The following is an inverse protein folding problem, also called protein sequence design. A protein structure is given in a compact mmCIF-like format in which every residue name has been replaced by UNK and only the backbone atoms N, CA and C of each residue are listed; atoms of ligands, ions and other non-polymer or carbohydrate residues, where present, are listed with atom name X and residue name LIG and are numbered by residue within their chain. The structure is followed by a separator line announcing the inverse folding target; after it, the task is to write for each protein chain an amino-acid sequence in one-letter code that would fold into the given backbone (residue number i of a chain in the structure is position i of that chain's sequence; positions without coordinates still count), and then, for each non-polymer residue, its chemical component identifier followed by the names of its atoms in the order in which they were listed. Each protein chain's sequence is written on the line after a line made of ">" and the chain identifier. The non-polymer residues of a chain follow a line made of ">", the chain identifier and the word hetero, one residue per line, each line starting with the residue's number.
data_IF_114554892310
#
_entry.id   IF_114554892310
#
_cell.length_a   1.000
_cell.length_b   1.000
_cell.length_c   1.000
_cell.angle_alpha   90.00
_cell.angle_beta   90.00
_cell.angle_gamma   90.00
#
_symmetry.space_group_name_H-M   'P 1'
#
loop_
_entity.id
_entity.type
_entity.pdbx_description
1 polymer ?
#
# COMPACT_ATOMS: atom_id res chain seq x y z
N UNK A 1 41.54 -15.12 -7.33
CA UNK A 1 41.23 -16.32 -7.44
C UNK A 1 40.53 -16.95 -8.60
N UNK A 2 41.60 -18.25 -8.73
CA UNK A 2 41.64 -18.83 -10.16
C UNK A 2 40.97 -19.88 -10.11
N UNK A 3 39.78 -19.88 -10.89
CA UNK A 3 39.72 -21.87 -11.60
C UNK A 3 39.06 -22.11 -12.98
N UNK A 4 39.87 -22.06 -13.84
CA UNK A 4 39.52 -22.90 -15.40
C UNK A 4 38.96 -23.59 -15.25
N UNK A 5 37.96 -23.75 -16.13
CA UNK A 5 37.04 -24.78 -16.62
C UNK A 5 37.18 -25.15 -17.94
N UNK A 6 38.28 -26.34 -18.60
CA UNK A 6 38.23 -26.73 -19.75
C UNK A 6 36.89 -27.78 -20.38
N UNK A 7 36.38 -26.99 -21.17
CA UNK A 7 34.94 -28.25 -22.20
C UNK A 7 36.23 -29.35 -22.84
N UNK A 8 35.45 -30.58 -22.25
CA UNK A 8 36.42 -31.36 -23.34
C UNK A 8 35.66 -31.56 -24.53
N UNK A 9 36.16 -31.73 -25.56
CA UNK A 9 35.27 -31.89 -27.06
C UNK A 9 35.43 -33.40 -27.01
N UNK A 10 34.38 -34.05 -27.02
CA UNK A 10 34.45 -35.32 -27.59
C UNK A 10 34.13 -35.60 -28.85
N UNK A 11 35.02 -36.07 -29.27
CA UNK A 11 34.80 -36.55 -31.01
C UNK A 11 34.71 -37.97 -30.74
N UNK A 12 33.46 -37.94 -31.88
CA UNK A 12 32.71 -39.54 -31.72
C UNK A 12 33.30 -40.29 -33.33
N UNK A 13 34.15 -40.92 -33.25
CA UNK A 13 34.36 -41.65 -34.13
C UNK A 13 33.34 -42.64 -35.09
N UNK A 14 33.69 -42.72 -36.45
CA UNK A 14 33.00 -43.75 -37.49
C UNK A 14 33.24 -44.73 -37.35
N UNK A 15 32.52 -45.73 -37.38
CA UNK A 15 32.48 -47.05 -37.27
C UNK A 15 31.38 -47.30 -38.87
N UNK A 16 32.49 -48.08 -39.85
CA UNK A 16 31.95 -48.66 -40.90
C UNK A 16 31.78 -50.45 -40.48
N UNK A 17 30.47 -50.63 -40.90
CA UNK A 17 30.67 -52.29 -41.37
C UNK A 17 29.94 -52.44 -42.43
N UNK A 18 30.82 -52.84 -43.86
CA UNK A 18 30.15 -53.53 -44.65
C UNK A 18 29.57 -54.94 -44.44
N UNK A 19 28.17 -55.29 -44.82
CA UNK A 19 27.55 -56.31 -44.88
C UNK A 19 27.46 -56.36 -46.51
N UNK A 20 27.56 -57.32 -47.48
CA UNK A 20 26.71 -57.56 -48.52
C UNK A 20 26.57 -59.02 -49.26
N UNK A 21 25.21 -59.05 -49.33
CA UNK A 21 24.46 -60.28 -49.84
C UNK A 21 23.40 -59.93 -51.11
N UNK A 22 23.14 -61.02 -51.64
CA UNK A 22 22.44 -60.39 -53.19
C UNK A 22 21.48 -60.64 -53.60
N UNK A 23 20.95 -60.50 -54.90
CA UNK A 23 19.66 -60.67 -55.65
C UNK A 23 18.21 -60.26 -55.17
N UNK A 24 17.89 -58.92 -55.59
CA UNK A 24 16.31 -59.50 -55.98
C UNK A 24 16.16 -58.08 -57.30
N UNK A 25 15.46 -58.68 -57.71
CA UNK A 25 15.56 -57.49 -59.40
C UNK A 25 14.32 -56.68 -59.11
N UNK A 26 15.29 -55.34 -58.63
CA UNK A 26 14.19 -54.05 -58.31
C UNK A 26 14.33 -53.40 -59.67
N UNK A 27 13.33 -52.56 -59.84
CA UNK A 27 13.57 -51.28 -60.67
C UNK A 27 14.59 -50.32 -60.89
N UNK A 28 15.52 -50.02 -61.74
CA UNK A 28 16.35 -48.90 -61.61
C UNK A 28 15.63 -47.50 -61.35
N UNK A 29 15.08 -47.71 -59.76
CA UNK A 29 14.98 -46.01 -59.51
C UNK A 29 16.58 -45.77 -59.43
N UNK A 30 16.66 -44.06 -59.86
CA UNK A 30 17.80 -43.43 -60.24
C UNK A 30 17.78 -43.05 -58.67
N UNK A 31 18.51 -42.92 -57.56
CA UNK A 31 18.81 -42.28 -56.13
C UNK A 31 18.15 -41.52 -56.45
N UNK A 32 17.18 -40.64 -56.45
CA UNK A 32 17.15 -38.99 -56.23
C UNK A 32 17.59 -38.55 -54.73
N UNK A 33 18.80 -37.69 -55.38
CA UNK A 33 19.61 -37.12 -54.21
C UNK A 33 18.52 -36.77 -53.18
N UNK A 34 18.27 -37.00 -52.35
CA UNK A 34 17.77 -35.68 -50.77
C UNK A 34 18.45 -35.16 -51.00
N UNK A 35 17.44 -33.81 -51.54
CA UNK A 35 17.75 -32.66 -51.53
C UNK A 35 18.09 -31.87 -49.56
N UNK A 36 18.81 -30.69 -49.39
CA UNK A 36 19.31 -30.55 -47.94
C UNK A 36 17.62 -30.38 -47.75
N UNK A 37 17.63 -30.60 -46.42
CA UNK A 37 16.57 -30.18 -45.67
C UNK A 37 16.89 -29.40 -44.80
N UNK A 38 16.34 -28.26 -44.91
CA UNK A 38 16.98 -26.86 -43.64
C UNK A 38 16.41 -27.68 -41.89
N UNK A 39 17.16 -27.21 -41.05
CA UNK A 39 16.49 -27.65 -39.85
C UNK A 39 15.25 -26.82 -39.64
N UNK A 40 14.56 -27.44 -39.10
CA UNK A 40 13.04 -27.06 -38.41
C UNK A 40 13.11 -25.41 -37.62
N UNK A 41 12.36 -24.72 -37.72
CA UNK A 41 12.29 -23.39 -37.51
C UNK A 41 12.49 -23.39 -35.35
N UNK A 42 13.15 -22.89 -34.50
CA UNK A 42 13.02 -23.18 -33.40
C UNK A 42 11.89 -22.28 -32.90
N UNK A 43 11.04 -23.61 -31.76
CA UNK A 43 10.23 -22.93 -31.24
C UNK A 43 10.76 -21.69 -30.40
N UNK A 44 9.44 -20.49 -30.95
CA UNK A 44 9.55 -19.62 -30.27
C UNK A 44 8.75 -19.56 -29.00
N UNK A 45 8.93 -19.77 -27.92
CA UNK A 45 8.66 -19.01 -26.43
C UNK A 45 8.87 -17.73 -26.04
N UNK A 46 7.44 -17.31 -26.04
CA UNK A 46 7.28 -15.86 -25.24
C UNK A 46 7.13 -15.74 -24.06
N UNK A 47 7.40 -16.77 -23.46
CA UNK A 47 7.40 -17.21 -21.61
C UNK A 47 8.49 -16.13 -21.28
N UNK A 48 8.47 -15.31 -20.14
CA UNK A 48 9.33 -14.34 -19.35
C UNK A 48 10.24 -15.28 -19.00
N UNK A 49 11.50 -15.33 -19.21
CA UNK A 49 12.65 -15.47 -18.15
C UNK A 49 11.95 -15.31 -16.83
N UNK A 50 11.98 -16.65 -16.15
CA UNK A 50 11.86 -16.42 -14.45
C UNK A 50 13.27 -15.66 -14.23
N UNK A 51 13.04 -14.44 -13.33
CA UNK A 51 13.98 -13.61 -12.56
C UNK A 51 14.60 -14.46 -11.15
N UNK A 52 15.92 -14.56 -11.32
CA UNK A 52 16.27 -15.58 -10.62
C UNK A 52 16.49 -15.20 -9.03
N UNK A 53 15.78 -13.87 -8.83
CA UNK A 53 15.58 -13.32 -7.41
C UNK A 53 14.29 -13.40 -7.30
N UNK A 54 14.13 -14.27 -6.25
CA UNK A 54 12.66 -14.97 -6.25
C UNK A 54 12.20 -14.41 -4.47
N UNK A 55 10.96 -13.08 -4.43
CA UNK A 55 10.79 -13.12 -3.07
C UNK A 55 10.68 -14.22 -2.39
N UNK A 56 11.14 -14.50 -1.10
CA UNK A 56 10.65 -15.46 0.08
C UNK A 56 9.43 -14.87 0.89
N UNK A 57 8.71 -15.37 1.17
CA UNK A 57 7.50 -15.66 1.67
C UNK A 57 7.56 -15.23 3.59
N UNK A 58 6.84 -14.76 3.80
CA UNK A 58 7.18 -14.35 5.40
C UNK A 58 7.68 -15.61 6.46
N UNK A 59 7.44 -16.60 6.05
CA UNK A 59 7.93 -17.99 6.94
C UNK A 59 9.01 -18.23 6.70
N UNK A 60 9.27 -18.69 5.38
CA UNK A 60 10.37 -18.62 4.83
C UNK A 60 11.78 -17.10 5.37
N UNK A 61 11.53 -16.14 5.23
CA UNK A 61 12.47 -15.02 5.44
C UNK A 61 12.67 -15.08 6.90
N UNK A 62 11.73 -14.98 8.09
CA UNK A 62 11.90 -15.58 9.22
C UNK A 62 12.94 -16.59 9.37
N UNK A 63 12.83 -17.80 8.53
CA UNK A 63 13.86 -18.83 9.06
C UNK A 63 15.53 -18.24 7.93
N UNK A 64 14.98 -17.80 7.18
CA UNK A 64 16.67 -17.05 6.13
C UNK A 64 17.02 -16.49 7.00
N UNK A 65 16.60 -14.94 7.32
CA UNK A 65 17.02 -13.65 7.80
C UNK A 65 17.37 -13.87 9.33
N UNK A 66 18.46 -13.01 9.88
CA UNK A 66 18.03 -12.79 11.19
C UNK A 66 17.14 -11.89 11.31
N UNK A 67 16.94 -11.75 12.57
CA UNK A 67 15.82 -10.84 13.24
C UNK A 67 16.60 -9.13 12.91
N UNK A 68 17.96 -9.04 13.16
CA UNK A 68 19.00 -7.80 12.93
C UNK A 68 18.40 -7.34 11.34
N UNK A 69 18.59 -8.24 10.62
CA UNK A 69 18.68 -8.30 8.93
C UNK A 69 17.06 -7.94 8.98
N UNK A 70 16.98 -8.56 9.15
CA UNK A 70 14.79 -8.29 8.70
C UNK A 70 14.70 -6.81 9.25
N UNK A 71 14.68 -6.69 10.81
CA UNK A 71 14.84 -5.05 10.88
C UNK A 71 15.33 -3.67 10.16
N UNK A 72 16.67 -4.04 9.66
CA UNK A 72 16.92 -3.77 8.64
C UNK A 72 16.61 -3.28 7.23
N UNK A 73 16.55 -4.34 6.63
CA UNK A 73 15.57 -4.63 5.61
C UNK A 73 13.57 -3.53 5.45
N UNK A 74 13.12 -3.68 6.62
CA UNK A 74 11.80 -3.44 7.16
C UNK A 74 11.95 -1.78 7.57
N UNK A 75 13.07 -1.24 7.82
CA UNK A 75 13.40 0.07 8.32
C UNK A 75 14.22 0.65 7.01
N UNK A 76 14.41 -0.02 6.21
CA UNK A 76 14.84 0.48 4.94
C UNK A 76 13.65 0.61 4.14
N UNK A 77 12.96 -0.09 4.30
CA UNK A 77 11.47 -0.13 3.09
C UNK A 77 10.23 0.98 3.56
N UNK A 78 10.62 1.08 5.19
CA UNK A 78 9.61 1.99 5.34
C UNK A 78 9.94 3.32 5.80
N UNK A 79 11.46 3.75 5.65
CA UNK A 79 11.80 4.96 5.54
C UNK A 79 11.93 5.38 3.40
N UNK A 80 12.41 4.24 2.84
CA UNK A 80 11.76 4.89 1.27
C UNK A 80 10.59 4.82 1.25
N UNK A 81 9.57 4.07 1.70
CA UNK A 81 7.90 4.36 1.50
C UNK A 81 7.58 5.60 2.30
N UNK A 82 8.16 5.92 2.88
CA UNK A 82 7.87 6.85 3.59
C UNK A 82 8.16 8.70 3.20
N UNK A 83 8.67 8.55 2.16
CA UNK A 83 9.23 9.90 1.30
C UNK A 83 7.93 10.13 0.90
N UNK A 84 8.00 11.67 0.35
CA UNK A 84 6.57 12.27 -0.18
C UNK A 84 6.73 11.95 -1.58
N UNK A 85 7.77 11.85 -2.09
CA UNK A 85 8.05 11.99 -3.47
C UNK A 85 7.33 10.37 -4.08
N UNK A 86 7.58 10.00 -3.49
CA UNK A 86 6.91 8.08 -3.72
C UNK A 86 5.53 7.60 -3.59
N UNK A 87 4.52 8.67 -3.30
CA UNK A 87 3.18 8.52 -2.95
C UNK A 87 2.75 9.04 -4.48
N UNK A 88 2.36 8.21 -4.95
CA UNK A 88 1.34 8.07 -6.43
C UNK A 88 -0.07 7.38 -6.24
N UNK A 89 -1.30 8.22 -6.37
CA UNK A 89 -2.48 7.62 -6.22
C UNK A 89 -3.13 7.49 -6.99
N UNK A 90 -3.59 6.60 -7.78
CA UNK A 90 -4.84 6.53 -9.22
C UNK A 90 -6.15 6.77 -8.72
N UNK A 91 -7.21 6.84 -9.29
CA UNK A 91 -9.04 7.35 -9.10
C UNK A 91 -9.37 5.67 -8.43
N UNK A 92 -10.35 5.67 -7.86
CA UNK A 92 -10.88 4.63 -7.57
C UNK A 92 -11.15 3.61 -8.91
N UNK A 93 -12.16 4.81 -9.72
CA UNK A 93 -12.46 4.51 -11.22
C UNK A 93 -11.75 3.64 -12.13
N UNK A 94 -10.79 4.18 -12.36
CA UNK A 94 -9.18 3.61 -12.82
C UNK A 94 -9.03 2.44 -12.25
N UNK A 95 -8.81 2.54 -11.09
CA UNK A 95 -8.12 1.31 -10.59
C UNK A 95 -9.18 0.46 -11.06
N UNK A 96 -10.40 0.14 -10.39
CA UNK A 96 -11.37 -0.74 -10.44
C UNK A 96 -12.02 -1.30 -11.47
N UNK A 97 -11.91 -0.23 -12.56
CA UNK A 97 -12.85 -0.36 -13.82
C UNK A 97 -11.65 -0.37 -15.75
N UNK A 98 -11.27 0.63 -15.58
CA UNK A 98 -10.19 1.28 -16.62
C UNK A 98 -8.73 0.54 -16.85
N UNK A 99 -8.30 0.01 -15.50
CA UNK A 99 -6.87 -0.60 -15.56
C UNK A 99 -6.83 -1.90 -15.92
N UNK A 100 -7.80 -2.87 -15.31
CA UNK A 100 -8.41 -4.44 -16.01
C UNK A 100 -8.93 -4.10 -17.08
N UNK A 101 -9.26 -3.79 -17.23
CA UNK A 101 -10.16 -3.67 -19.00
C UNK A 101 -9.06 -3.34 -19.39
N UNK A 102 -8.04 -2.81 -19.53
CA UNK A 102 -6.86 -2.31 -20.23
C UNK A 102 -5.96 -3.61 -20.34
N UNK A 103 -5.90 -4.16 -19.21
CA UNK A 103 -5.02 -5.14 -19.21
C UNK A 103 -5.67 -6.55 -19.85
N UNK A 104 -6.66 -6.76 -19.87
CA UNK A 104 -7.30 -7.74 -20.54
C UNK A 104 -7.40 -7.29 -22.16
N UNK A 105 -7.50 -6.38 -22.18
CA UNK A 105 -7.41 -5.80 -23.95
C UNK A 105 -6.18 -5.73 -24.65
N UNK A 106 -5.30 -5.19 -23.30
CA UNK A 106 -3.22 -5.78 -23.83
C UNK A 106 -2.97 -7.03 -23.89
N UNK A 107 -3.81 -8.35 -22.78
CA UNK A 107 -3.44 -9.69 -23.03
C UNK A 107 -4.15 -10.42 -24.33
N UNK A 108 -5.28 -10.13 -24.44
CA UNK A 108 -5.93 -10.48 -25.63
C UNK A 108 -4.83 -10.18 -27.03
N UNK A 109 -4.08 -8.53 -27.26
CA UNK A 109 -3.95 -8.11 -28.46
C UNK A 109 -2.32 -8.81 -28.47
N UNK A 110 -1.71 -9.14 -27.14
CA UNK A 110 -0.78 -10.09 -26.87
C UNK A 110 -0.65 -11.70 -27.38
N UNK A 111 -1.76 -12.00 -27.12
CA UNK A 111 -1.80 -13.48 -27.69
C UNK A 111 -2.29 -13.38 -29.30
N UNK A 112 -3.00 -12.33 -29.75
CA UNK A 112 -3.37 -12.03 -30.87
C UNK A 112 -2.10 -11.85 -32.25
N UNK A 113 -1.31 -11.29 -31.64
CA UNK A 113 0.32 -10.96 -32.30
C UNK A 113 1.25 -11.61 -32.36
N UNK A 114 1.21 -12.51 -30.62
CA UNK A 114 2.17 -13.45 -30.82
C UNK A 114 1.52 -15.09 -32.10
N UNK A 115 0.40 -14.80 -31.77
CA UNK A 115 -0.55 -16.36 -33.62
C UNK A 115 -0.06 -15.59 -34.36
N UNK A 116 0.29 -14.47 -34.75
CA UNK A 116 0.44 -13.43 -36.08
C UNK A 116 2.07 -13.91 -36.70
N UNK A 117 2.55 -13.54 -35.37
CA UNK A 117 4.50 -13.42 -35.28
C UNK A 117 4.37 -14.93 -35.87
N UNK A 118 4.01 -15.99 -34.94
CA UNK A 118 4.42 -17.71 -34.49
C UNK A 118 4.01 -17.92 -36.29
N UNK A 119 2.90 -17.06 -37.01
CA UNK A 119 2.42 -18.02 -38.14
C UNK A 119 3.25 -17.22 -39.74
N UNK A 120 3.61 -16.07 -39.31
CA UNK A 120 4.82 -15.53 -40.57
C UNK A 120 6.41 -15.92 -40.47
N UNK A 121 6.80 -16.06 -38.87
CA UNK A 121 8.03 -17.07 -38.78
C UNK A 121 7.81 -18.50 -39.54
N UNK A 122 6.76 -19.12 -39.20
CA UNK A 122 6.87 -20.26 -40.28
C UNK A 122 6.74 -20.38 -41.58
N UNK A 123 5.92 -19.20 -42.46
CA UNK A 123 5.55 -18.73 -43.77
C UNK A 123 7.04 -18.68 -44.07
N UNK A 124 7.98 -17.32 -43.15
CA UNK A 124 9.37 -17.23 -43.51
C UNK A 124 10.02 -18.44 -43.98
N UNK A 125 10.23 -19.44 -42.74
CA UNK A 125 10.68 -20.56 -43.31
C UNK A 125 10.37 -21.80 -44.30
N UNK A 126 9.18 -21.50 -44.63
CA UNK A 126 8.73 -22.22 -45.75
C UNK A 126 9.17 -21.60 -46.99
N UNK A 127 9.25 -19.92 -46.78
CA UNK A 127 9.62 -19.54 -48.44
C UNK A 127 11.56 -19.99 -48.52
N UNK A 128 11.78 -19.85 -47.31
CA UNK A 128 13.41 -20.26 -47.16
C UNK A 128 13.60 -21.69 -48.05
N UNK A 129 12.90 -22.85 -47.80
CA UNK A 129 12.99 -23.98 -47.80
C UNK A 129 12.45 -23.74 -49.52
N UNK A 130 11.66 -23.20 -49.44
CA UNK A 130 11.68 -23.64 -51.77
C UNK A 130 12.21 -22.38 -52.37
N UNK A 131 12.90 -21.61 -51.78
CA UNK A 131 14.24 -21.03 -52.47
C UNK A 131 15.45 -22.13 -52.09
N UNK A 132 15.67 -22.62 -51.56
CA UNK A 132 16.32 -23.80 -51.35
C UNK A 132 16.53 -24.97 -52.26
N UNK A 133 14.98 -24.92 -52.31
CA UNK A 133 14.73 -26.36 -53.13
C UNK A 133 14.80 -26.05 -54.64
N UNK A 134 14.71 -24.08 -55.46
CA UNK A 134 14.89 -23.62 -56.50
C UNK A 134 17.06 -23.95 -56.75
N UNK A 135 17.60 -23.11 -55.90
CA UNK A 135 18.72 -23.66 -55.28
C UNK A 135 19.28 -24.80 -55.90
N UNK A 136 19.04 -26.02 -55.34
CA UNK A 136 19.30 -27.33 -55.37
C UNK A 136 19.01 -27.85 -57.06
N UNK A 137 18.38 -27.35 -57.88
CA UNK A 137 17.82 -27.71 -58.83
C UNK A 137 18.36 -27.51 -60.04
N UNK A 138 19.28 -26.20 -59.95
CA UNK A 138 20.33 -25.78 -61.20
C UNK A 138 21.60 -25.96 -61.74
N UNK A 139 21.34 -26.91 -62.36
CA UNK A 139 22.40 -27.41 -63.34
C UNK A 139 21.99 -27.60 -64.85
N UNK A 140 20.32 -28.43 -64.84
CA UNK A 140 20.26 -29.32 -65.74
C UNK A 140 19.56 -28.22 -67.10
N UNK A 141 19.85 -27.19 -67.44
CA UNK A 141 19.00 -27.02 -68.86
C UNK A 141 17.90 -26.26 -69.28
N UNK A 142 17.30 -25.57 -67.97
CA UNK A 142 15.72 -24.70 -68.15
C UNK A 142 16.06 -23.81 -68.79
N UNK A 143 15.37 -23.26 -69.77
CA UNK A 143 15.52 -21.94 -70.15
C UNK A 143 14.26 -20.98 -69.17
N UNK A 144 14.95 -20.05 -68.82
CA UNK A 144 14.10 -18.79 -68.66
C UNK A 144 13.11 -18.65 -67.82
N UNK A 145 12.54 -19.83 -66.91
CA UNK A 145 11.43 -19.57 -66.39
C UNK A 145 11.75 -19.31 -64.84
N UNK A 146 12.98 -20.13 -64.16
CA UNK A 146 13.20 -20.37 -63.39
C UNK A 146 13.71 -19.30 -62.10
N UNK A 147 14.04 -17.87 -62.80
CA UNK A 147 14.78 -16.94 -62.20
C UNK A 147 13.63 -15.95 -61.70
N UNK A 148 12.37 -16.02 -62.45
CA UNK A 148 11.70 -15.46 -62.28
C UNK A 148 10.72 -15.57 -60.85
N UNK A 149 10.90 -16.60 -60.67
CA UNK A 149 9.82 -17.54 -59.92
C UNK A 149 10.72 -17.33 -58.45
N UNK A 150 12.45 -17.57 -58.62
CA UNK A 150 13.09 -17.06 -57.41
C UNK A 150 13.11 -15.72 -56.78
N UNK A 151 12.83 -14.93 -57.66
CA UNK A 151 13.08 -13.30 -57.44
C UNK A 151 11.60 -13.12 -56.68
N UNK A 152 10.23 -13.65 -57.24
CA UNK A 152 8.94 -13.60 -56.33
C UNK A 152 9.15 -14.27 -55.32
N UNK A 153 9.79 -15.42 -54.90
CA UNK A 153 9.60 -15.81 -53.62
C UNK A 153 10.83 -14.72 -52.80
N UNK A 154 11.72 -14.47 -53.20
CA UNK A 154 12.85 -13.61 -52.04
C UNK A 154 12.24 -12.29 -52.13
N UNK A 155 11.17 -11.58 -53.36
CA UNK A 155 9.83 -10.47 -52.88
C UNK A 155 9.74 -10.52 -51.45
N UNK A 156 8.68 -11.94 -51.54
CA UNK A 156 7.93 -12.45 -50.47
C UNK A 156 8.23 -12.62 -48.98
N UNK A 157 9.79 -13.28 -49.32
CA UNK A 157 10.48 -13.84 -47.85
C UNK A 157 10.79 -11.98 -47.46
N UNK A 158 11.51 -10.95 -47.89
CA UNK A 158 11.55 -9.89 -47.62
C UNK A 158 10.80 -9.18 -46.30
N UNK A 159 9.42 -9.16 -47.37
CA UNK A 159 7.78 -8.53 -47.02
C UNK A 159 7.48 -9.23 -45.72
N UNK A 160 7.74 -10.42 -45.71
CA UNK A 160 7.27 -11.04 -44.43
C UNK A 160 8.46 -10.90 -43.15
N UNK A 161 9.82 -11.15 -43.49
CA UNK A 161 10.63 -10.52 -42.69
C UNK A 161 10.50 -9.21 -42.50
N UNK A 162 10.50 -8.08 -42.75
CA UNK A 162 10.06 -7.35 -42.51
C UNK A 162 8.30 -6.78 -41.48
N UNK A 163 7.37 -7.83 -42.32
CA UNK A 163 6.33 -8.13 -40.70
C UNK A 163 6.76 -8.83 -39.81
N UNK A 164 7.52 -9.62 -39.71
CA UNK A 164 8.19 -10.18 -38.40
C UNK A 164 8.33 -9.22 -37.78
N UNK A 165 9.55 -8.43 -37.73
CA UNK A 165 9.90 -7.57 -36.91
C UNK A 165 9.19 -6.35 -36.04
N UNK A 166 8.31 -5.99 -37.26
CA UNK A 166 7.08 -4.70 -36.89
C UNK A 166 6.63 -5.46 -35.94
N UNK A 167 5.70 -7.18 -36.10
CA UNK A 167 5.28 -7.62 -35.10
C UNK A 167 6.15 -7.92 -33.76
N UNK A 168 7.43 -8.16 -33.69
CA UNK A 168 8.46 -8.30 -32.84
C UNK A 168 8.42 -6.50 -31.89
N UNK A 169 8.25 -5.75 -32.30
CA UNK A 169 8.53 -4.23 -31.84
C UNK A 169 6.86 -4.08 -31.22
N UNK A 170 5.39 -4.34 -31.59
CA UNK A 170 4.69 -4.49 -31.06
C UNK A 170 4.74 -5.50 -29.89
N UNK A 171 4.97 -6.64 -29.85
CA UNK A 171 5.10 -7.29 -28.82
C UNK A 171 6.19 -6.92 -27.67
N UNK A 172 6.89 -6.00 -28.03
CA UNK A 172 7.65 -5.55 -26.82
C UNK A 172 7.08 -4.60 -26.37
N UNK A 173 6.35 -3.42 -27.17
CA UNK A 173 5.38 -2.47 -26.60
C UNK A 173 4.51 -2.29 -25.88
N UNK A 174 3.76 -3.44 -25.99
CA UNK A 174 2.59 -4.26 -25.76
C UNK A 174 3.11 -4.89 -24.10
N UNK A 175 4.05 -5.69 -23.85
CA UNK A 175 4.36 -6.15 -22.98
C UNK A 175 4.98 -4.95 -21.95
N UNK A 176 5.78 -4.79 -22.27
CA UNK A 176 5.90 -2.60 -21.69
C UNK A 176 4.85 -2.11 -21.55
N UNK A 177 3.88 -2.17 -21.75
CA UNK A 177 2.26 -1.93 -21.51
C UNK A 177 1.62 -2.28 -19.83
N UNK A 178 1.79 -3.79 -20.11
CA UNK A 178 1.41 -4.48 -19.54
C UNK A 178 2.37 -4.42 -17.83
N UNK A 179 3.54 -4.16 -18.41
CA UNK A 179 4.25 -4.23 -16.92
C UNK A 179 4.16 -2.78 -16.39
N UNK A 180 3.95 -1.70 -16.92
CA UNK A 180 3.93 -0.15 -16.96
C UNK A 180 2.64 -0.18 -15.98
N UNK A 181 1.63 -0.74 -16.55
CA UNK A 181 0.28 -0.99 -15.84
C UNK A 181 0.63 -1.47 -14.13
N UNK A 182 0.67 -2.91 -14.34
CA UNK A 182 0.83 -3.61 -13.00
C UNK A 182 2.07 -2.71 -11.75
N UNK A 183 3.38 -2.52 -12.20
CA UNK A 183 3.99 -1.02 -11.47
C UNK A 183 3.32 -0.33 -11.11
N UNK A 184 2.30 0.41 -12.00
CA UNK A 184 1.49 1.85 -10.96
C UNK A 184 0.48 0.93 -10.26
N UNK A 185 -0.61 -0.11 -10.36
CA UNK A 185 -1.05 -0.68 -9.40
C UNK A 185 -0.28 -1.14 -8.01
N UNK A 186 1.23 -1.61 -8.19
CA UNK A 186 2.24 -2.15 -7.03
C UNK A 186 2.03 -0.80 -6.74
N UNK A 187 2.86 0.17 -7.10
CA UNK A 187 3.13 1.79 -6.35
C UNK A 187 1.76 2.23 -5.90
N UNK A 188 0.60 2.15 -6.53
CA UNK A 188 -0.53 2.70 -6.15
C UNK A 188 -1.05 1.89 -4.58
N UNK A 189 -0.90 0.58 -4.22
CA UNK A 189 -1.44 0.13 -3.16
C UNK A 189 -0.21 0.74 -1.94
N UNK A 190 1.44 0.47 -1.88
CA UNK A 190 2.17 1.17 -1.45
C UNK A 190 1.97 1.91 -1.13
N UNK A 191 1.62 3.13 -2.11
CA UNK A 191 1.21 4.75 -1.35
C UNK A 191 -0.01 4.91 -0.59
N UNK A 192 -0.96 3.97 -1.12
CA UNK A 192 -2.07 3.91 -0.50
C UNK A 192 -2.22 3.46 1.20
N UNK A 193 -1.85 2.29 1.65
CA UNK A 193 -1.00 1.96 2.53
C UNK A 193 0.35 3.18 3.66
N UNK A 194 1.12 3.76 2.78
CA UNK A 194 1.64 4.27 3.59
C UNK A 194 0.72 6.02 4.24
N UNK A 195 -0.10 6.19 3.68
CA UNK A 195 -1.15 7.54 4.04
C UNK A 195 -1.62 6.72 4.76
N UNK A 196 -2.69 5.59 5.35
CA UNK A 196 -2.90 5.06 6.13
C UNK A 196 -2.11 4.86 7.21
N UNK A 197 -0.98 4.48 6.85
CA UNK A 197 0.06 4.17 8.30
C UNK A 197 0.12 5.45 9.07
N UNK A 198 0.13 6.79 8.15
CA UNK A 198 0.62 8.03 8.39
C UNK A 198 -0.43 8.68 8.89
N UNK A 199 -1.55 8.85 9.05
CA UNK A 199 -2.82 8.91 9.43
C UNK A 199 -3.22 7.96 10.77
N UNK A 200 -3.18 6.30 10.79
CA UNK A 200 -3.00 5.99 11.93
C UNK A 200 -1.96 6.42 12.89
N UNK A 201 -0.57 6.72 12.80
CA UNK A 201 0.20 6.93 13.68
C UNK A 201 -0.25 8.77 14.13
N UNK A 202 -0.46 9.19 13.23
CA UNK A 202 -0.88 10.71 13.39
C UNK A 202 -2.26 10.58 14.97
N UNK A 203 -2.68 9.60 14.20
CA UNK A 203 -4.41 9.31 15.29
C UNK A 203 -4.18 8.85 16.45
N UNK A 204 -2.70 7.89 16.34
CA UNK A 204 -2.34 7.19 18.18
C UNK A 204 -1.58 8.03 18.29
N UNK A 205 -0.56 9.14 18.13
CA UNK A 205 0.05 10.30 18.51
C UNK A 205 -1.04 11.25 19.43
N UNK A 206 -1.90 11.64 18.84
CA UNK A 206 -2.88 12.22 19.31
C UNK A 206 -4.01 11.60 20.64
N UNK A 207 -4.26 10.53 20.49
CA UNK A 207 -4.90 10.15 21.45
C UNK A 207 -3.67 9.57 22.73
N UNK A 208 -2.81 9.38 22.51
CA UNK A 208 -1.52 9.36 23.48
C UNK A 208 -1.23 10.77 24.47
N UNK A 209 -1.06 11.74 23.48
CA UNK A 209 -0.77 12.87 24.06
C UNK A 209 -3.04 13.33 24.77
N UNK A 210 -3.34 13.17 24.32
CA UNK A 210 -4.79 13.61 24.94
C UNK A 210 -4.68 12.22 26.24
N UNK A 211 -4.73 11.77 26.52
CA UNK A 211 -4.58 10.36 27.69
C UNK A 211 -3.56 10.72 28.52
N UNK A 212 -2.22 11.48 28.16
CA UNK A 212 -1.43 11.97 29.03
C UNK A 212 -2.08 13.45 29.83
N UNK A 213 -2.54 14.22 28.88
CA UNK A 213 -3.16 15.53 29.29
C UNK A 213 -4.04 15.18 30.02
N UNK A 214 -5.26 14.22 29.85
CA UNK A 214 -6.02 13.74 30.88
C UNK A 214 -5.47 13.20 32.52
N UNK A 215 -4.65 12.72 32.42
CA UNK A 215 -3.97 12.22 33.42
C UNK A 215 -3.27 13.26 34.37
N UNK A 216 -2.57 14.41 33.71
CA UNK A 216 -2.17 15.02 34.15
C UNK A 216 -3.38 15.90 35.25
N UNK A 217 -4.24 16.29 34.23
CA UNK A 217 -5.32 17.36 34.59
C UNK A 217 -5.87 16.14 36.14
N UNK A 218 -5.98 15.02 36.02
CA UNK A 218 -6.36 14.15 37.13
C UNK A 218 -5.35 14.67 38.26
N UNK A 219 -3.93 14.29 38.14
CA UNK A 219 -3.01 14.09 39.05
C UNK A 219 -3.21 15.87 39.67
N UNK A 220 -3.50 17.00 38.76
CA UNK A 220 -3.54 18.20 39.35
C UNK A 220 -4.60 18.40 40.23
N UNK A 221 -6.15 17.96 39.96
CA UNK A 221 -7.17 17.85 40.83
C UNK A 221 -6.80 17.11 41.70
N UNK A 222 -6.37 15.90 42.26
CA UNK A 222 -6.07 15.15 43.51
C UNK A 222 -5.51 16.24 44.27
N UNK A 223 -3.83 17.00 44.17
CA UNK A 223 -3.65 17.80 44.40
C UNK A 223 -4.03 18.65 45.37
N UNK A 224 -5.35 19.60 44.27
CA UNK A 224 -6.03 20.73 44.26
C UNK A 224 -7.35 20.17 45.83
N UNK A 225 -7.49 19.00 45.27
CA UNK A 225 -8.44 18.17 46.45
C UNK A 225 -7.67 17.78 47.96
N UNK A 226 -6.51 17.38 47.79
CA UNK A 226 -5.77 16.99 49.02
C UNK A 226 -5.61 18.19 49.93
N UNK A 227 -4.91 19.72 49.15
CA UNK A 227 -4.83 20.65 49.71
C UNK A 227 -6.14 21.52 50.15
N UNK A 228 -7.16 21.33 49.53
CA UNK A 228 -8.75 21.61 50.51
C UNK A 228 -9.05 21.22 51.48
N UNK A 229 -8.60 19.73 51.43
CA UNK A 229 -8.96 18.90 52.95
C UNK A 229 -8.18 18.64 54.02
N UNK A 230 -6.89 19.06 53.32
CA UNK A 230 -5.79 19.84 54.56
C UNK A 230 -6.06 21.34 54.95
N UNK A 231 -6.65 22.22 54.37
CA UNK A 231 -7.42 23.60 54.80
C UNK A 231 -8.60 23.14 55.52
N UNK A 232 -9.79 22.54 55.30
CA UNK A 232 -10.26 22.14 55.88
C UNK A 232 -10.05 21.21 57.65
N UNK A 233 -9.12 20.21 57.31
CA UNK A 233 -8.75 20.09 58.49
C UNK A 233 -8.39 20.71 59.62
N UNK A 234 -7.51 21.46 59.07
CA UNK A 234 -7.00 23.30 59.66
C UNK A 234 -7.57 24.27 60.54
N UNK A 235 -8.57 23.97 59.63
CA UNK A 235 -9.51 25.14 60.32
C UNK A 235 -10.48 24.49 61.07
N UNK A 236 -11.09 23.28 60.89
CA UNK A 236 -11.82 22.03 62.26
C UNK A 236 -10.65 22.58 63.31
N UNK A 237 -9.52 22.00 63.58
CA UNK A 237 -8.81 22.28 64.44
C UNK A 237 -9.02 23.74 65.19
N UNK A 238 -8.45 24.50 64.28
CA UNK A 238 -8.47 26.26 64.86
C UNK A 238 -9.88 26.24 65.46
N UNK A 239 -11.17 25.72 65.19
CA UNK A 239 -12.55 26.00 65.68
C UNK A 239 -12.22 25.19 67.33
N UNK A 240 -12.21 24.08 66.86
CA UNK A 240 -11.68 22.96 67.86
C UNK A 240 -11.10 24.18 69.29
N UNK A 241 -10.00 24.42 68.89
CA UNK A 241 -8.90 24.93 70.40
C UNK A 241 -10.03 26.19 70.41
N UNK A 242 -10.57 27.17 69.24
CA UNK A 242 -11.60 28.14 70.12
C UNK A 242 -12.75 28.33 71.27
N UNK A 243 -13.41 26.61 70.94
CA UNK A 243 -13.93 26.59 71.42
C UNK A 243 -13.63 25.34 73.16
N UNK A 244 -12.46 25.05 73.25
CA UNK A 244 -11.71 24.85 74.22
C UNK A 244 -11.77 26.11 75.09
N UNK A 245 -11.26 27.81 74.51
CA UNK A 245 -10.83 28.23 75.04
C UNK A 245 -12.41 29.55 75.25
N UNK A 246 -13.33 29.21 74.84
CA UNK A 246 -14.61 30.11 75.50
C UNK A 246 -15.50 29.55 76.58
N UNK A 247 -14.61 28.42 77.17
CA UNK A 247 -15.48 27.90 78.18
C UNK A 247 -15.31 27.99 79.61
N UNK A 248 -14.21 28.66 79.76
CA UNK A 248 -13.55 29.34 80.73
C UNK A 248 -13.86 30.40 81.45
N UNK A 249 -14.81 31.30 80.83
CA UNK A 249 -15.84 32.89 80.50
C UNK A 249 -17.26 32.36 80.86
N UNK A 250 -17.11 32.69 82.27
CA UNK A 250 -18.68 32.79 82.74
C UNK A 250 -19.44 32.20 83.25
N UNK A 251 -19.23 30.80 83.98
CA UNK A 251 -20.27 30.81 84.82
C UNK A 251 -21.69 31.70 85.46
N UNK A 252 -21.52 32.64 85.11
CA UNK A 252 -22.77 33.55 85.62
C UNK A 252 -23.27 34.49 84.25
N UNK A 253 -24.01 34.46 83.34
CA UNK A 253 -25.38 34.47 83.15
C UNK A 253 -25.81 33.35 81.65
N UNK A 254 -26.97 33.53 81.79
CA UNK A 254 -27.58 33.43 80.29
C UNK A 254 -28.61 32.40 79.77
N UNK A 255 -29.71 31.75 80.81
CA UNK A 255 -30.78 30.94 79.99
C UNK A 255 -31.03 31.13 78.73
N UNK A 256 -30.50 30.27 77.79
CA UNK A 256 -30.73 30.95 76.20
C UNK A 256 -31.84 29.55 76.17
N UNK A 257 -32.91 30.64 75.59
CA UNK A 257 -34.32 29.83 75.39
C UNK A 257 -33.84 28.92 73.55
N UNK A 258 -34.41 27.40 74.14
CA UNK A 258 -34.48 26.52 72.85
C UNK A 258 -34.51 26.99 71.55
N UNK A 259 -33.33 27.07 70.60
CA UNK A 259 -33.62 27.49 69.22
C UNK A 259 -34.59 26.43 68.82
N UNK A 260 -35.46 27.24 68.14
CA UNK A 260 -36.51 26.74 66.98
C UNK A 260 -36.20 25.94 65.79
N UNK A 261 -36.03 24.74 65.74
CA UNK A 261 -35.75 23.85 64.19
C UNK A 261 -36.48 24.44 63.26
N UNK A 262 -35.68 25.54 62.36
CA UNK A 262 -36.35 25.70 61.27
C UNK A 262 -35.57 24.92 60.14
N UNK A 263 -36.99 23.59 59.66
CA UNK A 263 -36.91 23.36 58.79
C UNK A 263 -36.02 24.12 57.00
N UNK A 264 -35.42 23.95 56.95
CA UNK A 264 -34.85 24.30 55.66
C UNK A 264 -35.31 23.73 54.37
N UNK A 265 -36.04 24.17 53.10
CA UNK A 265 -36.52 23.33 52.14
C UNK A 265 -35.15 22.61 51.51
N UNK A 266 -35.52 20.97 51.47
CA UNK A 266 -34.76 20.00 51.01
C UNK A 266 -35.04 20.67 49.31
N UNK A 267 -33.72 21.08 48.78
CA UNK A 267 -33.39 21.45 47.52
C UNK A 267 -33.73 20.15 46.53
N UNK A 268 -34.77 20.38 45.77
CA UNK A 268 -35.34 19.26 44.80
C UNK A 268 -33.97 18.53 44.24
N UNK A 269 -34.22 17.15 44.11
CA UNK A 269 -33.50 16.22 43.87
C UNK A 269 -32.94 16.73 42.21
N UNK A 270 -31.35 16.55 41.99
CA UNK A 270 -30.67 16.64 40.85
C UNK A 270 -31.11 15.74 40.24
N UNK A 271 -31.87 15.37 38.87
CA UNK A 271 -32.22 14.27 38.31
C UNK A 271 -30.84 14.06 37.83
N UNK A 272 -29.79 13.52 37.52
CA UNK A 272 -28.96 13.52 36.64
C UNK A 272 -29.55 12.54 35.76
N UNK A 273 -29.44 13.28 34.78
CA UNK A 273 -29.97 12.95 33.72
C UNK A 273 -29.04 11.49 33.22
N UNK A 274 -29.83 10.95 33.03
CA UNK A 274 -29.00 9.31 32.99
C UNK A 274 -29.07 9.36 31.28
N UNK A 275 -27.80 10.07 31.21
CA UNK A 275 -27.07 10.03 29.65
C UNK A 275 -27.75 8.21 29.52
N UNK A 276 -28.30 7.89 28.27
CA UNK A 276 -27.89 6.77 28.42
C UNK A 276 -26.63 6.37 26.97
N UNK A 277 -26.03 5.14 27.93
CA UNK A 277 -24.57 4.63 27.28
C UNK A 277 -25.06 4.60 25.46
N UNK A 278 -24.19 5.43 24.95
CA UNK A 278 -24.09 5.32 23.18
C UNK A 278 -24.03 4.15 22.92
N UNK A 279 -25.08 3.41 22.55
CA UNK A 279 -24.75 2.06 21.73
C UNK A 279 -24.31 2.44 20.42
N UNK A 280 -23.48 1.40 19.72
CA UNK A 280 -23.09 1.78 18.63
C UNK A 280 -23.98 1.52 17.21
N UNK A 281 -24.66 2.70 16.36
CA UNK A 281 -25.32 2.80 15.93
C UNK A 281 -25.20 1.85 14.56
N UNK A 282 -26.55 0.90 14.42
CA UNK A 282 -26.43 0.10 13.08
C UNK A 282 -26.41 0.88 12.20
N UNK A 283 -25.58 0.14 11.30
CA UNK A 283 -25.14 0.12 9.66
C UNK A 283 -27.11 0.51 9.29
N UNK A 284 -27.17 1.71 8.19
CA UNK A 284 -28.44 1.10 7.48
C UNK A 284 -28.68 0.86 6.28
N UNK A 285 -30.15 -0.54 6.27
CA UNK A 285 -29.71 -1.38 5.34
C UNK A 285 -29.52 -1.15 3.96
N UNK A 286 -28.96 -1.90 2.82
CA UNK A 286 -28.80 -2.15 1.75
C UNK A 286 -29.67 -2.42 1.55
N UNK A 287 -30.36 -2.12 0.43
CA UNK A 287 -31.59 -2.46 -0.50
C UNK A 287 -31.28 -3.06 -1.56
N UNK A 288 -32.60 -4.27 -1.23
CA UNK A 288 -32.25 -5.56 -1.44
C UNK A 288 -33.32 -5.85 -3.10
N UNK A 289 -32.57 -5.72 -4.08
CA UNK A 289 -32.95 -5.95 -5.47
C UNK A 289 -33.47 -7.16 -5.45
N UNK A 290 -34.45 -7.53 -6.56
CA UNK A 290 -34.59 -9.22 -6.46
C UNK A 290 -33.85 -9.77 -7.69
N UNK A 291 -34.45 -11.25 -7.82
CA UNK A 291 -34.40 -12.07 -9.25
C UNK A 291 -32.44 -12.34 -9.32
N UNK A 292 -32.63 -13.78 -9.92
CA UNK A 292 -33.00 -14.64 -10.40
C UNK A 292 -32.37 -16.03 -9.76
N UNK A 293 -33.40 -17.01 -9.84
CA UNK A 293 -32.68 -18.60 -9.53
C UNK A 293 -32.19 -19.14 -11.05
N UNK A 294 -31.47 -19.72 -10.69
CA UNK A 294 -30.52 -21.03 -11.35
C UNK A 294 -29.53 -21.53 -10.76
N UNK A 295 -30.04 -23.34 -10.46
CA UNK A 295 -29.36 -24.29 -9.90
C UNK A 295 -28.09 -25.05 -10.53
N UNK A 296 -27.01 -24.75 -9.73
CA UNK A 296 -25.75 -25.32 -9.71
C UNK A 296 -25.67 -26.30 -8.82
N UNK A 297 -25.92 -27.88 -9.65
CA UNK A 297 -25.92 -28.85 -9.32
C UNK A 297 -24.18 -29.25 -9.01
N UNK A 298 -23.60 -29.34 -8.21
CA UNK A 298 -22.02 -30.03 -7.67
C UNK A 298 -22.36 -31.36 -6.78
N UNK A 299 -21.74 -32.66 -7.38
CA UNK A 299 -21.93 -33.92 -7.06
C UNK A 299 -21.13 -34.44 -5.75
N UNK A 300 -22.03 -35.15 -4.85
CA UNK A 300 -20.69 -35.42 -3.57
C UNK A 300 -19.93 -36.49 -3.89
N UNK A 301 -18.83 -36.41 -3.51
CA UNK A 301 -18.04 -37.83 -3.26
C UNK A 301 -16.97 -37.47 -2.33
N UNK A 302 -16.37 -38.89 -1.33
CA UNK A 302 -16.09 -38.65 0.17
C UNK A 302 -14.75 -38.76 0.34
N UNK A 303 -14.33 -38.33 1.88
CA UNK A 303 -13.00 -38.37 2.21
C UNK A 303 -12.72 -39.72 2.48
N UNK A 304 -11.21 -40.27 2.82
CA UNK A 304 -10.83 -41.05 3.88
C UNK A 304 -9.48 -40.54 4.32
N UNK A 305 -9.48 -40.41 6.21
CA UNK A 305 -8.97 -40.64 7.07
C UNK A 305 -6.97 -41.40 6.79
N UNK A 306 -6.31 -40.07 7.98
CA UNK A 306 -5.29 -40.25 8.27
C UNK A 306 -5.26 -39.60 9.20
N UNK A 307 -5.91 -39.82 10.37
CA UNK A 307 -4.87 -41.05 11.44
C UNK A 307 -3.53 -39.80 12.05
N UNK A 308 -4.02 -39.39 12.42
CA UNK A 308 -2.79 -38.70 13.38
C UNK A 308 -2.93 -38.74 14.74
N UNK A 309 -2.29 -39.12 15.88
CA UNK A 309 -2.16 -39.04 17.13
C UNK A 309 -2.42 -38.23 17.96
N UNK A 310 -2.68 -37.32 19.24
CA UNK A 310 -2.35 -36.33 19.36
C UNK A 310 -1.18 -36.44 20.56
N UNK A 311 -0.04 -35.70 20.28
CA UNK A 311 1.20 -35.78 20.85
C UNK A 311 0.80 -34.96 22.47
N UNK A 312 1.49 -35.24 23.59
CA UNK A 312 0.86 -34.82 25.40
C UNK A 312 1.52 -33.67 25.07
N UNK A 313 0.34 -32.88 26.12
CA UNK A 313 0.83 -31.12 26.09
C UNK A 313 1.88 -31.12 27.28
N UNK A 314 2.57 -30.77 27.45
CA UNK A 314 3.77 -30.24 28.49
C UNK A 314 3.37 -29.10 28.75
N UNK A 315 2.60 -29.30 30.30
CA UNK A 315 2.05 -28.64 31.16
C UNK A 315 3.37 -27.42 31.18
N UNK A 316 3.33 -26.04 31.74
CA UNK A 316 4.14 -24.93 31.87
C UNK A 316 4.16 -24.87 32.98
N UNK A 317 4.06 -24.30 33.67
CA UNK A 317 4.38 -24.37 35.62
C UNK A 317 4.22 -22.75 35.70
N UNK A 318 2.42 -22.19 36.16
CA UNK A 318 2.14 -21.37 36.86
C UNK A 318 3.19 -21.04 38.71
N UNK A 319 4.53 -20.67 38.40
CA UNK A 319 4.41 -19.49 39.41
C UNK A 319 5.67 -19.16 39.47
N UNK A 320 5.90 -17.41 38.77
CA UNK A 320 7.30 -16.64 38.94
C UNK A 320 6.17 -15.06 39.42
N UNK A 321 5.97 -14.89 40.41
CA UNK A 321 5.40 -13.36 40.27
C UNK A 321 6.82 -12.70 40.22
N UNK A 322 7.31 -11.49 39.46
CA UNK A 322 8.08 -10.63 39.48
C UNK A 322 8.17 -9.61 40.12
N UNK A 323 8.99 -9.52 41.30
CA UNK A 323 9.56 -8.36 42.24
C UNK A 323 9.23 -7.29 41.91
N UNK A 324 8.56 -6.40 42.63
CA UNK A 324 8.71 -5.10 42.98
C UNK A 324 10.02 -4.64 42.80
N UNK A 325 10.41 -3.45 42.13
CA UNK A 325 11.45 -2.72 41.57
C UNK A 325 11.20 -1.71 42.20
N UNK A 326 11.79 -1.27 43.37
CA UNK A 326 12.06 0.25 43.83
C UNK A 326 12.96 0.83 42.86
N UNK A 327 12.60 2.13 42.58
CA UNK A 327 13.34 2.75 41.80
C UNK A 327 13.55 3.99 42.84
N UNK A 328 15.48 3.76 43.09
CA UNK A 328 15.89 4.71 44.07
C UNK A 328 17.13 4.41 43.12
N UNK A 329 17.51 5.55 42.32
CA UNK A 329 19.15 5.70 41.96
C UNK A 329 18.73 7.34 41.09
N UNK A 330 19.52 7.77 42.34
CA UNK A 330 20.03 9.23 41.82
C UNK A 330 20.44 9.88 40.63
N UNK A 331 20.28 10.79 40.34
CA UNK A 331 20.24 11.72 39.07
C UNK A 331 21.75 12.25 39.43
N UNK A 332 23.10 11.88 39.23
CA UNK A 332 24.37 12.57 39.23
C UNK A 332 24.05 13.25 38.26
N UNK A 333 23.98 14.45 38.11
CA UNK A 333 24.42 15.59 36.90
C UNK A 333 25.68 15.46 36.55
N UNK A 334 25.67 14.95 35.00
CA UNK A 334 27.01 15.24 34.15
C UNK A 334 26.54 16.35 33.12
N UNK A 335 27.13 17.04 33.43
CA UNK A 335 27.47 18.73 32.40
C UNK A 335 28.45 18.45 31.27
N UNK A 336 28.49 19.04 30.26
CA UNK A 336 29.31 19.54 29.22
C UNK A 336 29.01 18.69 27.93
N UNK A 337 28.60 18.96 26.83
CA UNK A 337 28.57 20.91 26.24
C UNK A 337 28.48 19.66 24.58
N UNK A 338 27.61 20.72 23.83
CA UNK A 338 28.00 21.00 22.44
C UNK A 338 27.26 22.16 22.19
N UNK A 339 27.70 23.16 21.02
CA UNK A 339 27.86 24.52 21.23
C UNK A 339 27.53 24.33 19.69
N UNK A 340 26.06 24.40 19.31
CA UNK A 340 25.53 25.41 18.22
C UNK A 340 24.18 25.87 17.91
N UNK A 341 23.97 26.39 18.56
CA UNK A 341 23.05 27.67 18.27
C UNK A 341 23.16 28.73 17.46
N UNK A 342 23.27 28.46 15.56
CA UNK A 342 21.79 29.26 15.17
C UNK A 342 21.57 30.99 15.84
N UNK A 343 22.23 31.28 14.36
CA UNK A 343 22.00 32.89 14.35
C UNK A 343 21.08 33.04 13.69
N UNK A 344 20.06 33.75 13.99
CA UNK A 344 19.35 34.41 13.37
C UNK A 344 17.35 33.99 14.32
N UNK A 345 17.16 34.76 15.09
CA UNK A 345 16.25 35.71 15.25
C UNK A 345 15.94 36.83 16.40
N UNK A 346 16.32 38.08 16.20
CA UNK A 346 16.12 39.18 17.20
C UNK A 346 14.22 39.19 16.96
N UNK A 347 13.89 39.38 18.03
CA UNK A 347 12.38 40.46 18.32
C UNK A 347 11.71 40.11 19.17
N UNK A 348 11.80 39.93 20.17
CA UNK A 348 10.50 40.59 21.36
C UNK A 348 11.17 41.05 22.73
N UNK A 349 11.65 41.80 22.94
CA UNK A 349 10.77 42.86 23.59
C UNK A 349 10.57 42.63 25.03
N UNK A 350 11.69 42.66 25.66
CA UNK A 350 11.17 42.65 27.64
C UNK A 350 9.97 43.40 27.88
N UNK A 351 9.23 42.57 28.64
CA UNK A 351 8.40 43.07 30.07
C UNK A 351 8.62 42.91 30.89
N UNK A 352 9.46 44.18 31.46
CA UNK A 352 9.93 44.16 33.01
C UNK A 352 8.77 43.31 33.80
N UNK A 353 9.47 42.60 34.73
CA UNK A 353 8.40 42.32 35.81
C UNK A 353 8.25 42.89 36.74
N UNK A 354 6.71 43.83 36.85
CA UNK A 354 6.12 44.78 38.19
C UNK A 354 5.50 43.68 38.90
N UNK A 355 5.42 44.04 39.76
CA UNK A 355 4.51 43.18 40.73
C UNK A 355 3.10 43.84 40.68
N UNK A 356 2.51 42.79 39.92
CA UNK A 356 1.44 42.90 39.50
C UNK A 356 0.40 42.65 41.05
N UNK A 357 -0.45 42.75 41.64
CA UNK A 357 -1.02 42.09 42.82
C UNK A 357 -2.20 41.38 42.05
N UNK A 358 -2.50 39.98 42.93
CA UNK A 358 -3.38 39.01 42.79
C UNK A 358 -4.57 39.25 41.74
N UNK A 359 -5.33 40.37 42.49
CA UNK A 359 -6.60 41.11 42.30
C UNK A 359 -6.37 41.37 40.39
N UNK A 360 -5.07 42.14 39.93
CA UNK A 360 -5.01 42.96 38.98
C UNK A 360 -4.66 41.43 37.81
N UNK A 361 -4.26 40.30 38.26
CA UNK A 361 -4.08 39.13 37.03
C UNK A 361 -5.68 38.80 37.16
N UNK A 362 -6.65 38.85 38.06
CA UNK A 362 -7.69 37.89 37.98
C UNK A 362 -8.57 38.50 37.28
N UNK A 363 -8.39 40.17 37.06
CA UNK A 363 -9.51 41.07 36.55
C UNK A 363 -9.00 40.76 34.65
N UNK A 364 -7.53 40.95 34.65
CA UNK A 364 -7.17 40.78 33.39
C UNK A 364 -7.23 39.12 32.51
N UNK A 365 -7.14 38.34 33.46
CA UNK A 365 -7.40 36.85 32.99
C UNK A 365 -9.20 36.87 32.52
N UNK A 366 -10.19 37.41 33.40
CA UNK A 366 -12.02 37.73 33.32
C UNK A 366 -12.07 38.21 32.40
N UNK A 367 -11.15 39.51 31.54
CA UNK A 367 -11.56 40.08 30.57
C UNK A 367 -11.06 39.59 29.30
N UNK A 368 -9.62 38.84 29.53
CA UNK A 368 -9.16 37.60 28.26
C UNK A 368 -10.33 36.78 27.96
N UNK A 369 -11.03 35.81 29.02
CA UNK A 369 -12.07 35.10 29.25
C UNK A 369 -13.53 35.58 28.30
N UNK A 370 -13.82 36.58 28.80
CA UNK A 370 -14.88 37.47 27.73
C UNK A 370 -14.50 37.76 26.29
N UNK A 371 -13.39 38.28 26.32
CA UNK A 371 -13.46 37.97 24.75
C UNK A 371 -13.05 37.00 23.56
N UNK A 372 -12.84 35.84 24.58
CA UNK A 372 -12.82 34.36 23.56
C UNK A 372 -14.10 34.01 23.78
N UNK A 373 -14.97 34.22 24.81
CA UNK A 373 -16.27 33.32 24.48
C UNK A 373 -17.62 34.39 23.69
N UNK A 374 -16.61 35.73 23.27
CA UNK A 374 -18.19 36.67 22.74
C UNK A 374 -16.85 36.05 21.03
N UNK A 375 -16.02 35.62 20.85
CA UNK A 375 -15.29 35.33 19.53
C UNK A 375 -15.70 33.95 18.87
N UNK A 376 -15.99 33.22 19.65
CA UNK A 376 -16.45 31.76 19.45
C UNK A 376 -17.66 31.09 19.03
N UNK A 377 -18.71 32.20 18.84
CA UNK A 377 -20.42 32.15 18.79
C UNK A 377 -20.01 32.62 17.32
N UNK A 378 -19.11 32.72 16.49
CA UNK A 378 -18.80 32.93 15.15
C UNK A 378 -18.61 32.01 14.30
N UNK A 379 -19.53 30.89 13.64
CA UNK A 379 -19.39 29.85 12.82
C UNK A 379 -18.81 30.21 11.49
N UNK A 380 -17.69 29.68 11.35
CA UNK A 380 -17.17 30.06 9.72
C UNK A 380 -18.30 30.39 8.68
N UNK A 381 -18.47 31.34 8.44
CA UNK A 381 -19.54 31.71 7.41
C UNK A 381 -18.44 31.48 5.88
N UNK A 382 -18.26 30.79 5.88
CA UNK A 382 -17.44 30.13 4.64
C UNK A 382 -18.33 29.05 3.77
N UNK A 383 -19.42 29.03 3.69
CA UNK A 383 -20.31 28.34 2.23
C UNK A 383 -21.40 29.06 2.33
N UNK A 384 -20.98 30.52 1.95
CA UNK A 384 -22.03 31.61 1.17
C UNK A 384 -21.41 31.76 -0.20
N UNK A 385 -22.08 31.37 -1.36
CA UNK A 385 -22.06 31.34 -2.83
C UNK A 385 -21.66 32.79 -2.91
N UNK A 386 -20.41 33.12 -3.92
CA UNK A 386 -19.83 34.22 -4.62
C UNK A 386 -20.30 33.56 -5.78
N UNK A 387 -21.47 33.96 -6.49
CA UNK A 387 -21.59 34.53 -7.59
C UNK A 387 -20.81 35.38 -8.06
N UNK A 388 -20.54 35.37 -9.11
CA UNK A 388 -19.59 36.69 -10.00
C UNK A 388 -18.72 37.68 -10.09
N UNK A 389 -17.75 36.93 -10.84
CA UNK A 389 -16.51 37.71 -11.52
C UNK A 389 -15.44 36.67 -12.39
N UNK A 390 -16.02 37.29 -13.78
CA UNK A 390 -14.50 36.92 -14.35
C UNK A 390 -13.97 35.59 -14.73
N UNK A 391 -14.28 35.11 -16.09
CA UNK A 391 -13.84 34.08 -16.69
C UNK A 391 -12.91 34.48 -17.27
N UNK A 392 -11.70 33.75 -16.68
CA UNK A 392 -10.12 32.99 -17.22
C UNK A 392 -10.34 31.73 -17.39
N UNK A 393 -11.13 30.96 -17.88
CA UNK A 393 -10.81 29.25 -18.34
C UNK A 393 -9.29 29.25 -19.27
N UNK A 394 -8.63 28.04 -19.02
CA UNK A 394 -7.29 27.81 -19.78
C UNK A 394 -7.98 27.35 -21.22
N UNK A 395 -7.18 27.23 -21.89
CA UNK A 395 -7.63 27.06 -23.24
C UNK A 395 -8.42 25.67 -23.42
N UNK A 396 -9.57 25.60 -23.86
CA UNK A 396 -9.87 23.96 -24.17
C UNK A 396 -9.24 23.84 -25.56
N UNK A 397 -8.75 22.35 -25.89
CA UNK A 397 -8.14 22.02 -27.11
C UNK A 397 -9.58 21.84 -27.99
N UNK A 398 -9.12 22.36 -29.39
CA UNK A 398 -10.46 22.28 -30.14
C UNK A 398 -10.85 20.97 -30.62
N UNK A 399 -12.14 20.85 -30.36
CA UNK A 399 -12.67 19.77 -30.82
C UNK A 399 -12.79 20.11 -32.76
N UNK A 400 -12.21 18.68 -32.76
CA UNK A 400 -12.16 19.04 -34.71
C UNK A 400 -13.37 18.94 -35.64
N UNK A 401 -14.04 19.99 -36.20
CA UNK A 401 -15.08 20.29 -36.73
C UNK A 401 -15.67 19.27 -38.14
N UNK A 402 -16.53 18.03 -38.18
CA UNK A 402 -17.28 17.56 -39.07
C UNK A 402 -16.41 17.21 -39.94
N UNK A 403 -16.48 15.32 -40.31
CA UNK A 403 -16.58 14.72 -41.45
C UNK A 403 -17.35 15.31 -42.19
N UNK A 404 -16.80 15.69 -43.56
CA UNK A 404 -17.48 15.75 -44.58
C UNK A 404 -17.59 14.78 -45.00
N UNK A 405 -18.74 13.85 -45.47
CA UNK A 405 -18.92 12.97 -46.32
C UNK A 405 -18.51 12.91 -47.61
N UNK A 406 -17.72 12.78 -48.49
CA UNK A 406 -17.60 12.35 -49.81
C UNK A 406 -18.16 11.06 -50.41
N UNK A 407 -19.63 11.37 -50.68
CA UNK A 407 -20.04 10.45 -51.43
C UNK A 407 -19.21 9.62 -52.02
N UNK A 408 -19.51 8.46 -52.40
CA UNK A 408 -18.31 7.86 -53.96
C UNK A 408 -19.09 8.52 -55.90
N UNK A 409 -18.74 9.06 -56.23
CA UNK A 409 -19.51 9.02 -57.83
C UNK A 409 -19.16 8.53 -58.39
N UNK A 410 -20.01 7.83 -59.17
CA UNK A 410 -20.30 6.52 -60.16
C UNK A 410 -19.39 6.98 -61.60
N UNK A 411 -18.60 6.66 -61.58
CA UNK A 411 -18.74 6.13 -63.34
C UNK A 411 -17.75 4.86 -64.02
#
# INVERSE_FOLDING_TARGET
>A
MSTKNPHCLSLRLIQRTNSVSPSNVSPISRPIARSPTLPPPPKVSFDSEAVKWKGLPLEAALWTFDSAELQSIVSRAIRSSAQESFIRLVSIDNLDKALPAELDRLDALKAVTQSKYRFNTHRRTMLLQALLSFSGAGTGKEKDGGASLVATVASQLSDISAECDSLAEQLVRITDQIGQIRKLVDVHWGSALAIALRKLNGSYGKRTKDLLDARARITQLEAELEDSWKEAEKLARELDELDDHDIDFDEDAGVIRRAQIVSLPRSPPVTVMNIPPLSPTPSPPVPKTPTTSSPSVFPLSPPPLLSEKPLPVKAIPEDVIPEEITEEAEVETMKKGDDRASIRSAKSARIRIADHTRVEMISAARRRSLRASMGSLRLPRSLSLRSNKSSRHPPLPAIPKERHANSPNEH
#
